data_IF_704851682946
#
_entry.id   IF_704851682946
#
_cell.length_a   1.000
_cell.length_b   1.000
_cell.length_c   1.000
_cell.angle_alpha   90.00
_cell.angle_beta   90.00
_cell.angle_gamma   90.00
#
_symmetry.space_group_name_H-M   'P 1'
#
loop_
_entity.id
_entity.type
_entity.pdbx_description
1 polymer ?
#
# COMPACT_ATOMS: atom_id res chain seq x y z
N UNK A 1 1.25 -20.56 -12.01
CA UNK A 1 2.07 -19.77 -11.21
C UNK A 1 2.59 -18.65 -11.14
N UNK A 2 2.62 -17.44 -10.67
CA UNK A 2 3.07 -16.47 -10.58
C UNK A 2 3.83 -16.04 -9.52
N UNK A 3 5.26 -15.70 -10.05
CA UNK A 3 6.18 -14.99 -9.00
C UNK A 3 6.86 -13.21 -8.76
N UNK A 4 6.04 -12.70 -7.65
CA UNK A 4 7.13 -11.65 -7.54
C UNK A 4 8.30 -11.33 -7.42
N UNK A 5 9.07 -11.28 -7.87
CA UNK A 5 10.78 -10.93 -7.65
C UNK A 5 11.13 -9.52 -7.48
N UNK A 6 10.62 -8.43 -7.57
CA UNK A 6 11.43 -7.37 -7.30
C UNK A 6 10.63 -7.01 -6.04
N UNK A 7 11.52 -6.47 -5.46
CA UNK A 7 11.13 -5.58 -3.86
C UNK A 7 11.06 -4.29 -4.40
N UNK A 8 10.07 -3.21 -4.54
CA UNK A 8 10.01 -2.13 -5.07
C UNK A 8 9.47 -0.76 -3.52
N UNK A 9 9.56 0.20 -3.48
CA UNK A 9 9.13 0.93 -2.51
C UNK A 9 9.46 0.52 -1.09
N UNK A 10 8.23 1.04 -0.34
CA UNK A 10 7.94 1.25 1.16
C UNK A 10 6.50 0.15 1.07
N UNK A 11 6.09 -0.11 2.60
CA UNK A 11 4.64 -0.93 2.89
C UNK A 11 3.46 -0.84 1.62
N UNK A 12 3.28 0.80 1.44
CA UNK A 12 1.81 1.33 0.94
C UNK A 12 2.26 0.69 -1.00
N UNK A 13 3.09 0.99 -1.49
CA UNK A 13 3.69 0.14 -2.35
C UNK A 13 3.56 -1.04 -2.93
N UNK A 14 4.02 -1.49 -1.12
CA UNK A 14 4.37 -3.56 -1.34
C UNK A 14 2.58 -3.97 -1.18
N UNK A 15 1.87 -3.13 -0.78
CA UNK A 15 0.69 -3.92 -0.29
C UNK A 15 -0.78 -3.84 -1.67
N UNK A 16 -0.53 -2.65 -2.46
CA UNK A 16 -1.12 -2.02 -3.45
C UNK A 16 -0.22 -3.36 -4.28
N UNK A 17 0.51 -3.71 -4.89
CA UNK A 17 0.92 -4.35 -5.95
C UNK A 17 0.63 -5.48 -5.15
N UNK A 18 0.66 -6.23 -4.19
CA UNK A 18 0.01 -7.70 -3.78
C UNK A 18 -1.37 -7.71 -3.46
N UNK A 19 -1.65 -6.65 -3.66
CA UNK A 19 -3.60 -6.93 -3.64
C UNK A 19 -3.98 -7.18 -4.83
N UNK A 20 -3.45 -6.28 -5.72
CA UNK A 20 -3.75 -6.52 -7.14
C UNK A 20 -3.26 -8.29 -7.81
N UNK A 21 -2.39 -8.49 -7.30
CA UNK A 21 -1.77 -10.05 -7.63
C UNK A 21 -2.49 -11.07 -7.02
N UNK A 22 -3.40 -10.49 -5.76
CA UNK A 22 -4.09 -11.61 -5.03
C UNK A 22 -5.43 -11.38 -5.99
N UNK A 23 -6.34 -10.21 -5.90
CA UNK A 23 -7.14 -10.43 -6.84
C UNK A 23 -7.03 -10.92 -7.92
N UNK A 24 -6.45 -10.78 -8.80
CA UNK A 24 -6.34 -11.39 -10.20
C UNK A 24 -5.83 -13.18 -9.85
N UNK A 25 -5.12 -13.71 -8.96
CA UNK A 25 -5.30 -14.83 -8.46
C UNK A 25 -6.54 -15.31 -8.35
N UNK A 26 -6.93 -14.88 -7.42
CA UNK A 26 -8.69 -15.05 -6.80
C UNK A 26 -9.45 -15.08 -8.13
N UNK A 27 -9.55 -14.31 -8.98
CA UNK A 27 -10.45 -14.25 -10.14
C UNK A 27 -9.96 -15.34 -11.16
N UNK A 28 -8.74 -15.20 -11.33
CA UNK A 28 -8.56 -16.16 -12.45
C UNK A 28 -8.16 -17.76 -12.38
N UNK A 29 -7.72 -17.94 -10.85
CA UNK A 29 -7.67 -19.05 -10.01
C UNK A 29 -6.17 -19.78 -10.38
N UNK A 30 -4.85 -19.07 -10.21
CA UNK A 30 -3.42 -19.50 -10.41
C UNK A 30 -2.72 -18.95 -8.83
N UNK A 31 -1.64 -20.10 -8.98
CA UNK A 31 -1.10 -19.81 -7.57
C UNK A 31 -0.05 -19.01 -7.98
N UNK A 32 -0.31 -17.78 -6.73
CA UNK A 32 0.89 -16.43 -6.74
C UNK A 32 1.82 -16.91 -4.93
N UNK A 33 3.26 -16.58 -5.68
CA UNK A 33 4.50 -16.32 -4.86
C UNK A 33 4.37 -15.21 -4.06
N UNK A 34 4.49 -14.48 -3.20
CA UNK A 34 5.48 -12.84 -3.30
C UNK A 34 6.37 -13.18 -2.13
N UNK A 35 7.59 -13.43 -2.22
CA UNK A 35 8.92 -13.71 -1.11
C UNK A 35 9.09 -12.04 -0.94
N UNK A 36 8.51 -11.03 -1.55
CA UNK A 36 9.45 -9.54 -1.68
C UNK A 36 8.54 -8.88 -0.10
N UNK A 37 7.28 -9.76 0.09
CA UNK A 37 6.75 -9.34 1.07
C UNK A 37 6.99 -9.68 2.28
N UNK A 38 7.88 -10.76 2.63
CA UNK A 38 8.31 -11.52 3.78
C UNK A 38 8.97 -10.42 4.73
N UNK A 39 9.55 -9.01 4.72
CA UNK A 39 9.53 -7.95 5.85
C UNK A 39 8.30 -7.62 6.30
N UNK A 40 7.35 -7.43 5.18
CA UNK A 40 5.77 -7.15 6.27
C UNK A 40 5.12 -8.35 6.30
N UNK A 41 5.13 -9.33 6.28
CA UNK A 41 4.30 -10.38 6.11
C UNK A 41 4.06 -10.75 8.14
N UNK A 42 4.81 -10.61 8.85
CA UNK A 42 5.03 -10.63 10.16
C UNK A 42 3.88 -9.59 10.93
N UNK A 43 3.31 -8.65 10.33
CA UNK A 43 2.44 -7.55 10.53
C UNK A 43 0.78 -7.84 10.27
N UNK A 44 1.26 -9.08 9.23
CA UNK A 44 -0.39 -9.13 9.02
C UNK A 44 -1.16 -10.77 8.96
N UNK A 45 -2.41 -10.97 9.44
CA UNK A 45 -2.78 -12.03 9.80
C UNK A 45 -2.99 -13.29 8.85
N UNK A 46 -3.20 -12.95 7.34
CA UNK A 46 -2.93 -13.69 6.46
C UNK A 46 -1.14 -14.39 6.34
N UNK A 47 -0.46 -13.56 6.01
CA UNK A 47 0.70 -13.49 5.54
C UNK A 47 1.44 -13.91 6.48
N UNK A 48 0.97 -14.04 7.93
CA UNK A 48 1.89 -14.62 8.97
C UNK A 48 1.88 -15.98 9.12
N UNK A 49 0.49 -15.97 8.83
CA UNK A 49 -0.60 -18.04 8.95
C UNK A 49 -0.29 -18.70 8.00
N UNK A 50 0.41 -17.94 6.75
CA UNK A 50 -0.39 -18.66 5.28
C UNK A 50 -1.32 -19.19 4.79
N UNK A 51 -2.68 -18.58 6.02
CA UNK A 51 -3.86 -18.84 5.37
C UNK A 51 -4.32 -17.51 4.53
N UNK A 52 -4.43 -18.07 3.50
CA UNK A 52 -5.01 -16.74 2.07
C UNK A 52 -6.57 -17.23 1.94
N UNK A 53 -7.32 -17.59 3.08
CA UNK A 53 -8.54 -18.03 2.45
C UNK A 53 -8.73 -18.95 1.37
N UNK A 54 -7.82 -20.14 1.68
CA UNK A 54 -8.14 -21.09 0.61
C UNK A 54 -6.95 -20.87 -0.61
N UNK A 55 -7.66 -19.70 -0.82
CA UNK A 55 -6.58 -19.05 -2.44
C UNK A 55 -4.70 -19.79 -2.49
N UNK A 56 -4.30 -20.61 -3.33
CA UNK A 56 -2.97 -20.74 -4.00
C UNK A 56 -2.24 -19.67 -3.37
N UNK A 57 -1.78 -18.78 -1.99
CA UNK A 57 -1.40 -17.05 -2.50
C UNK A 57 -0.10 -17.52 -1.17
N UNK A 58 1.02 -17.55 -1.80
CA UNK A 58 1.84 -17.77 -0.63
C UNK A 58 3.27 -16.49 -0.31
N UNK A 59 3.86 -16.41 0.76
CA UNK A 59 4.78 -15.61 0.79
C UNK A 59 5.80 -16.30 0.27
N UNK A 60 6.72 -17.38 1.00
CA UNK A 60 7.89 -17.97 -0.13
C UNK A 60 7.60 -18.76 -1.20
N UNK A 61 8.18 -18.76 -1.73
CA UNK A 61 8.39 -19.70 -3.15
C UNK A 61 8.25 -21.12 -2.98
N UNK A 62 9.06 -21.84 -2.07
CA UNK A 62 8.82 -22.99 -1.97
C UNK A 62 9.05 -23.00 -0.32
N UNK A 63 8.25 -24.78 -0.01
CA UNK A 63 8.06 -25.17 0.89
C UNK A 63 9.33 -25.46 1.98
N UNK A 64 10.12 -26.02 1.52
CA UNK A 64 11.04 -26.59 2.33
C UNK A 64 12.45 -25.21 2.63
N UNK A 65 12.44 -24.74 4.01
CA UNK A 65 13.08 -23.51 4.18
C UNK A 65 14.71 -23.60 3.93
N UNK A 66 15.33 -24.65 3.66
CA UNK A 66 16.68 -24.86 2.73
C UNK A 66 16.67 -24.18 1.61
N UNK A 67 15.59 -24.78 1.02
CA UNK A 67 15.14 -24.46 -1.02
C UNK A 67 15.25 -23.32 -0.92
N UNK A 68 14.45 -22.86 -0.12
CA UNK A 68 13.67 -21.48 -0.12
C UNK A 68 14.80 -20.28 0.25
N UNK A 69 16.15 -20.55 0.95
CA UNK A 69 17.10 -19.70 1.17
C UNK A 69 17.94 -19.93 -0.08
N UNK A 70 18.16 -20.81 -0.34
CA UNK A 70 19.20 -20.93 -1.80
C UNK A 70 18.12 -20.24 -3.17
N UNK A 71 16.63 -20.49 -3.39
CA UNK A 71 16.21 -19.72 -4.31
C UNK A 71 15.93 -18.52 -3.30
N UNK A 72 15.97 -17.65 -2.84
CA UNK A 72 15.86 -16.10 -2.10
C UNK A 72 17.29 -15.60 -2.68
N UNK A 73 18.34 -16.26 -2.40
CA UNK A 73 19.67 -16.20 -3.05
C UNK A 73 19.58 -15.47 -4.93
N UNK A 74 19.34 -16.98 -5.49
CA UNK A 74 19.17 -16.66 -6.72
C UNK A 74 18.34 -15.67 -7.20
N UNK A 75 17.03 -15.34 -6.80
CA UNK A 75 15.97 -14.17 -6.92
C UNK A 75 16.31 -12.77 -6.38
N UNK A 76 17.60 -12.60 -5.45
CA UNK A 76 18.08 -11.68 -5.15
C UNK A 76 19.20 -11.30 -6.23
N UNK A 77 19.83 -12.02 -7.30
CA UNK A 77 20.52 -11.55 -7.85
C UNK A 77 19.88 -11.21 -9.54
N UNK A 78 18.29 -11.47 -9.32
CA UNK A 78 17.86 -10.94 -10.66
C UNK A 78 17.06 -9.86 -9.94
N UNK A 79 17.09 -8.94 -9.05
CA UNK A 79 16.67 -8.04 -8.86
C UNK A 79 17.08 -6.72 -9.07
N UNK A 80 18.10 -6.35 -9.41
CA UNK A 80 18.72 -5.63 -10.87
C UNK A 80 17.97 -5.24 -11.72
N UNK A 81 17.74 -4.13 -12.37
CA UNK A 81 17.08 -4.31 -13.37
C UNK A 81 17.35 -5.21 -14.84
N UNK A 82 19.15 -4.37 -14.82
CA UNK A 82 19.34 -4.77 -15.72
C UNK A 82 20.16 -6.65 -16.16
N UNK A 83 20.10 -6.91 -14.70
CA UNK A 83 20.15 -9.01 -14.80
C UNK A 83 19.07 -9.28 -15.15
N UNK A 84 17.77 -8.87 -14.58
CA UNK A 84 16.37 -9.26 -15.41
C UNK A 84 16.16 -9.11 -16.97
N UNK A 85 16.59 -8.00 -17.16
CA UNK A 85 16.75 -7.79 -18.81
C UNK A 85 17.37 -8.77 -19.80
N UNK A 86 18.88 -8.65 -19.39
CA UNK A 86 19.80 -9.63 -19.61
C UNK A 86 19.66 -11.36 -19.58
N UNK A 87 18.57 -11.67 -18.61
CA UNK A 87 18.32 -13.08 -18.23
C UNK A 87 17.13 -13.26 -19.55
N UNK A 88 16.23 -12.13 -19.63
CA UNK A 88 15.04 -12.40 -20.18
C UNK A 88 15.60 -11.94 -21.56
N UNK A 89 16.52 -11.40 -22.39
CA UNK A 89 17.26 -11.13 -23.42
C UNK A 89 17.59 -12.97 -24.16
N UNK A 90 18.38 -13.08 -23.03
CA UNK A 90 18.98 -14.70 -23.04
C UNK A 90 18.02 -15.90 -23.55
N UNK A 91 16.73 -15.59 -22.91
CA UNK A 91 15.83 -16.80 -22.93
C UNK A 91 14.84 -16.29 -24.32
N UNK A 92 14.80 -15.04 -24.17
CA UNK A 92 13.75 -14.70 -25.70
C UNK A 92 14.30 -15.93 -26.82
N UNK A 93 15.20 -15.93 -27.33
CA UNK A 93 14.93 -16.24 -28.47
C UNK A 93 14.98 -18.54 -29.07
N UNK A 94 14.36 -18.82 -27.57
CA UNK A 94 14.08 -20.28 -27.29
C UNK A 94 12.84 -20.01 -27.99
N UNK A 95 12.19 -21.04 -28.65
CA UNK A 95 10.59 -21.66 -28.83
C UNK A 95 10.07 -21.56 -27.20
N UNK A 96 9.03 -21.04 -27.16
CA UNK A 96 8.19 -20.69 -26.17
C UNK A 96 7.61 -22.28 -25.46
N UNK A 97 7.71 -23.46 -26.48
CA UNK A 97 7.93 -24.63 -25.70
C UNK A 97 9.42 -25.13 -24.96
N UNK A 98 10.78 -24.61 -25.17
CA UNK A 98 11.74 -24.56 -24.54
C UNK A 98 11.78 -23.75 -23.58
N UNK A 99 10.90 -22.47 -23.28
CA UNK A 99 11.02 -21.41 -22.35
C UNK A 99 10.87 -22.12 -20.83
N UNK A 100 11.66 -22.20 -20.23
CA UNK A 100 11.24 -22.66 -18.72
C UNK A 100 10.48 -21.80 -17.61
N UNK A 101 10.13 -20.59 -17.94
CA UNK A 101 10.02 -19.64 -17.27
C UNK A 101 9.47 -18.58 -18.31
N UNK A 102 8.33 -17.65 -18.32
CA UNK A 102 8.06 -16.28 -18.54
C UNK A 102 8.21 -15.01 -18.45
N UNK A 103 9.37 -13.89 -18.46
CA UNK A 103 9.66 -13.43 -17.75
C UNK A 103 9.03 -11.69 -17.89
N UNK A 104 8.39 -11.51 -17.19
CA UNK A 104 7.81 -10.48 -17.38
C UNK A 104 8.66 -9.03 -16.89
N UNK A 105 8.88 -8.29 -17.65
CA UNK A 105 9.47 -6.98 -17.38
C UNK A 105 8.58 -5.58 -17.51
N UNK A 106 8.94 -5.22 -16.44
CA UNK A 106 7.75 -3.54 -16.58
C UNK A 106 8.97 -2.66 -15.55
N UNK A 107 9.23 -1.27 -16.71
CA UNK A 107 10.14 -0.28 -16.15
C UNK A 107 9.30 0.25 -15.25
N UNK A 108 9.55 0.99 -13.97
CA UNK A 108 8.98 1.53 -12.99
C UNK A 108 8.76 2.70 -13.49
N UNK A 109 9.29 3.31 -14.69
CA UNK A 109 8.92 4.58 -15.42
C UNK A 109 8.09 4.60 -16.32
N UNK A 110 7.43 3.18 -16.85
CA UNK A 110 6.84 3.29 -18.11
C UNK A 110 5.19 3.26 -18.39
N UNK A 111 5.10 3.45 -16.57
CA UNK A 111 3.44 2.92 -16.64
C UNK A 111 2.70 1.90 -16.15
N UNK A 112 1.81 1.98 -16.10
CA UNK A 112 0.88 0.54 -15.63
C UNK A 112 0.69 -0.58 -16.55
N UNK A 113 1.04 -1.82 -16.02
CA UNK A 113 1.08 -2.82 -16.92
C UNK A 113 -0.87 -3.78 -16.58
N UNK A 114 -2.02 -3.51 -17.21
CA UNK A 114 -2.76 -4.37 -16.51
C UNK A 114 -2.87 -6.01 -16.99
N UNK A 115 -3.01 -7.01 -16.04
CA UNK A 115 -3.15 -7.97 -15.67
C UNK A 115 -4.79 -8.71 -16.07
N UNK A 116 -5.35 -7.62 -16.03
CA UNK A 116 -6.52 -8.41 -16.41
C UNK A 116 -6.51 -8.81 -18.33
N UNK A 117 -5.21 -8.64 -18.90
CA UNK A 117 -4.99 -8.70 -20.08
C UNK A 117 -4.93 -10.27 -20.73
N UNK A 118 -5.88 -11.34 -21.19
CA UNK A 118 -5.92 -12.32 -21.68
C UNK A 118 -4.93 -13.14 -21.95
N UNK A 119 -3.71 -12.45 -22.50
CA UNK A 119 -2.46 -13.19 -22.35
C UNK A 119 -1.60 -13.11 -21.37
N UNK A 120 -1.88 -12.21 -20.47
CA UNK A 120 -1.19 -12.59 -18.87
C UNK A 120 -1.78 -13.34 -18.50
N UNK A 121 -3.18 -13.84 -18.40
CA UNK A 121 -4.18 -14.56 -17.67
C UNK A 121 -3.35 -15.95 -18.47
N UNK A 122 -3.68 -15.92 -19.57
CA UNK A 122 -3.19 -17.39 -20.13
C UNK A 122 -1.81 -18.16 -19.31
N UNK A 123 -1.22 -17.10 -19.84
CA UNK A 123 0.47 -17.29 -18.84
C UNK A 123 0.26 -17.60 -17.41
N UNK A 124 -0.01 -16.67 -16.88
CA UNK A 124 -0.60 -17.20 -15.36
C UNK A 124 -0.89 -18.37 -15.08
N UNK A 125 -1.66 -18.90 -15.60
CA UNK A 125 -2.53 -20.27 -15.69
C UNK A 125 -1.77 -21.48 -16.06
N UNK A 126 -0.95 -21.52 -17.17
CA UNK A 126 -0.09 -22.64 -17.91
C UNK A 126 0.98 -23.00 -17.17
N UNK A 127 2.00 -21.55 -16.99
CA UNK A 127 3.42 -21.26 -17.09
C UNK A 127 3.93 -20.86 -15.85
N UNK A 128 4.88 -20.58 -15.16
CA UNK A 128 5.71 -20.41 -14.35
C UNK A 128 6.24 -18.40 -14.87
N UNK A 129 5.51 -17.77 -13.88
CA UNK A 129 5.97 -15.85 -14.63
C UNK A 129 6.45 -15.35 -13.58
N UNK A 130 7.67 -15.27 -14.11
CA UNK A 130 8.61 -14.25 -13.14
C UNK A 130 8.19 -12.49 -13.10
N UNK A 131 7.45 -11.38 -12.41
CA UNK A 131 7.22 -10.18 -12.65
C UNK A 131 8.28 -9.62 -12.03
N UNK A 132 8.83 -8.31 -13.06
CA UNK A 132 10.11 -7.77 -12.26
C UNK A 132 9.39 -6.44 -12.72
N UNK A 133 8.90 -5.59 -11.60
CA UNK A 133 8.22 -4.03 -11.88
C UNK A 133 7.40 -3.85 -10.66
N UNK A 134 6.91 -2.59 -10.68
CA UNK A 134 5.58 -2.21 -9.45
C UNK A 134 4.18 -1.97 -9.57
N UNK A 135 4.11 -1.82 -11.07
CA UNK A 135 2.94 -1.01 -11.52
C UNK A 135 1.95 -2.56 -12.26
N UNK A 136 1.98 -3.42 -11.73
CA UNK A 136 0.83 -4.77 -12.42
C UNK A 136 -0.25 -3.93 -11.52
N UNK A 137 -1.26 -4.32 -12.32
CA UNK A 137 -2.57 -4.03 -11.90
C UNK A 137 -3.59 -4.75 -12.79
N UNK A 138 -4.68 -4.96 -11.65
CA UNK A 138 -5.99 -5.45 -12.26
C UNK A 138 -7.19 -4.40 -11.63
N UNK A 139 -7.47 -3.89 -11.91
CA UNK A 139 -8.56 -3.08 -12.03
C UNK A 139 -9.39 -3.45 -11.47
N UNK A 140 -10.53 -3.96 -12.44
CA UNK A 140 -11.75 -4.86 -11.88
C UNK A 140 -11.85 -6.03 -11.31
N UNK A 141 -10.43 -6.74 -11.35
CA UNK A 141 -10.87 -7.87 -10.17
C UNK A 141 -10.16 -7.04 -8.21
N UNK A 142 -9.49 -6.26 -8.61
CA UNK A 142 -9.43 -5.26 -7.71
C UNK A 142 -10.28 -4.67 -6.59
N UNK A 143 -11.28 -4.72 -7.27
CA UNK A 143 -12.30 -3.91 -6.96
C UNK A 143 -13.87 -4.56 -6.87
N UNK A 144 -13.55 -6.07 -7.35
CA UNK A 144 -14.49 -6.87 -7.18
C UNK A 144 -13.75 -7.74 -5.85
N UNK A 145 -12.78 -8.11 -5.36
CA UNK A 145 -12.03 -8.81 -4.72
C UNK A 145 -12.07 -8.04 -3.51
N UNK A 146 -12.25 -6.83 -3.28
CA UNK A 146 -11.82 -5.79 -2.28
C UNK A 146 -11.80 -6.19 -0.96
N UNK A 147 -13.42 -6.59 -0.37
CA UNK A 147 -13.56 -7.32 0.89
C UNK A 147 -12.78 -7.97 1.39
N UNK A 148 -12.20 -9.05 0.38
CA UNK A 148 -11.45 -10.45 0.52
C UNK A 148 -9.94 -9.67 1.09
N UNK A 149 -9.18 -8.67 -0.14
CA UNK A 149 -7.89 -8.27 -0.10
C UNK A 149 -8.14 -7.41 1.51
N UNK A 150 -8.97 -6.96 2.41
CA UNK A 150 -8.89 -5.85 3.42
C UNK A 150 -8.97 -7.23 4.33
N UNK A 151 -9.52 -8.42 4.42
CA UNK A 151 -9.39 -9.14 5.78
C UNK A 151 -8.56 -10.11 5.51
N UNK A 152 -7.61 -9.95 4.38
CA UNK A 152 -5.99 -10.80 4.09
C UNK A 152 -5.24 -9.83 4.85
N UNK A 153 -5.29 -8.65 4.62
CA UNK A 153 -4.03 -7.48 5.36
C UNK A 153 -4.50 -7.47 6.75
N UNK A 154 -5.65 -7.80 7.62
CA UNK A 154 -6.13 -7.21 8.48
C UNK A 154 -4.50 -7.53 9.41
N UNK A 155 -4.39 -6.51 10.34
CA UNK A 155 -2.86 -6.32 11.43
C UNK A 155 -3.28 -7.81 12.42
N UNK A 156 -1.86 -7.87 12.71
CA UNK A 156 -1.97 -9.04 14.08
C UNK A 156 -2.50 -8.61 15.22
N UNK A 157 -2.86 -9.03 15.93
CA UNK A 157 -3.45 -8.42 17.23
C UNK A 157 -2.80 -7.92 17.72
N UNK A 158 -1.83 -7.37 18.26
CA UNK A 158 -0.72 -6.85 18.82
C UNK A 158 -0.89 -4.96 18.33
N UNK A 159 -0.77 -5.19 17.03
CA UNK A 159 -1.15 -3.85 16.31
C UNK A 159 -2.35 -3.45 16.12
N UNK A 160 -3.43 -4.39 16.14
CA UNK A 160 -5.04 -3.98 15.98
C UNK A 160 -5.79 -3.45 17.23
N UNK A 161 -4.59 -3.67 18.44
CA UNK A 161 -5.52 -3.74 20.18
C UNK A 161 -4.89 -2.44 19.92
N UNK A 162 -3.59 -1.98 19.49
CA UNK A 162 -2.93 -0.64 19.87
C UNK A 162 -3.69 0.34 18.69
N UNK A 163 -3.85 0.53 17.78
CA UNK A 163 -5.04 0.91 17.10
C UNK A 163 -6.07 1.09 17.44
N UNK A 164 -6.72 0.59 18.27
CA UNK A 164 -8.20 0.12 18.57
C UNK A 164 -8.09 0.96 20.21
N UNK A 165 -7.04 1.02 20.78
CA UNK A 165 -6.59 1.83 22.16
C UNK A 165 -6.34 2.90 21.43
N UNK A 166 -5.98 4.04 20.83
CA UNK A 166 -5.32 4.85 20.11
C UNK A 166 -6.71 5.68 19.58
N UNK A 167 -7.85 5.13 18.75
CA UNK A 167 -8.57 5.35 18.12
C UNK A 167 -9.66 5.55 19.55
N UNK A 168 -9.67 4.82 20.10
CA UNK A 168 -11.02 4.92 21.71
C UNK A 168 -10.45 6.11 22.32
N UNK A 169 -9.24 6.52 22.78
CA UNK A 169 -8.57 7.80 23.04
C UNK A 169 -9.11 9.04 22.56
N UNK A 170 -9.12 9.19 21.19
CA UNK A 170 -9.03 10.27 20.25
C UNK A 170 -10.94 10.57 20.57
N UNK A 171 -11.80 9.58 20.23
CA UNK A 171 -13.13 9.39 20.05
C UNK A 171 -13.72 9.37 21.64
N UNK A 172 -13.19 10.03 22.52
CA UNK A 172 -13.68 10.17 23.88
C UNK A 172 -14.24 11.66 23.78
N UNK A 173 -13.58 12.47 23.24
CA UNK A 173 -14.16 13.99 22.71
C UNK A 173 -14.54 14.26 21.50
N UNK A 174 -13.72 13.27 20.55
CA UNK A 174 -14.33 13.83 19.23
C UNK A 174 -15.41 12.78 18.71
N UNK A 175 -15.91 14.00 17.95
CA UNK A 175 -17.15 13.56 17.00
C UNK A 175 -16.91 12.86 15.77
N UNK A 176 -16.08 14.32 15.28
CA UNK A 176 -15.46 13.63 14.24
C UNK A 176 -13.67 13.89 14.48
N UNK A 177 -12.82 12.70 13.84
CA UNK A 177 -11.73 12.58 13.46
C UNK A 177 -11.19 12.54 12.17
N UNK A 178 -10.33 13.54 12.34
CA UNK A 178 -9.86 13.10 11.08
C UNK A 178 -8.40 13.32 11.34
N UNK A 179 -7.63 11.68 10.14
CA UNK A 179 -6.11 11.45 10.42
C UNK A 179 -5.27 12.40 9.36
N UNK A 180 -4.36 12.92 9.33
CA UNK A 180 -3.69 13.61 9.13
C UNK A 180 -2.25 13.42 8.86
N UNK A 181 -2.22 12.31 7.33
CA UNK A 181 -0.77 12.04 6.90
C UNK A 181 0.33 12.96 6.11
N UNK A 182 1.34 12.89 7.58
CA UNK A 182 2.47 14.20 7.50
C UNK A 182 3.77 13.56 6.99
N UNK A 183 3.83 13.46 5.70
CA UNK A 183 5.13 12.91 4.96
C UNK A 183 6.29 13.87 4.51
N UNK A 184 7.13 13.26 5.18
CA UNK A 184 8.19 14.66 4.88
C UNK A 184 9.56 13.63 4.31
N UNK A 185 10.12 12.54 5.03
CA UNK A 185 11.34 11.94 4.89
C UNK A 185 11.51 11.50 3.76
N UNK A 186 11.38 10.83 2.76
CA UNK A 186 11.89 10.65 1.50
C UNK A 186 11.25 11.51 0.55
N UNK A 187 10.51 12.79 0.83
CA UNK A 187 9.54 13.78 0.12
C UNK A 187 10.26 14.61 0.20
N UNK A 188 11.46 15.26 0.86
CA UNK A 188 12.06 16.04 0.84
C UNK A 188 12.68 16.17 -0.87
N UNK A 189 12.95 15.06 -0.78
CA UNK A 189 13.90 14.79 -2.33
C UNK A 189 12.86 14.14 -3.43
N UNK A 190 12.16 13.70 -3.48
CA UNK A 190 10.55 12.79 -4.27
C UNK A 190 10.45 14.08 -4.76
N UNK A 191 9.96 13.52 -5.85
CA UNK A 191 9.98 14.72 -7.16
C UNK A 191 9.69 16.38 -6.49
N UNK A 192 11.14 16.61 -6.64
CA UNK A 192 11.96 17.71 -6.52
C UNK A 192 11.36 18.30 -5.05
N UNK A 193 10.86 17.47 -4.21
CA UNK A 193 9.94 18.43 -2.96
C UNK A 193 8.83 18.65 -3.43
N UNK A 194 8.25 18.69 -4.13
CA UNK A 194 6.65 18.84 -4.66
C UNK A 194 5.62 18.78 -3.49
N UNK A 195 5.47 17.98 -3.14
CA UNK A 195 5.39 17.29 -1.79
C UNK A 195 5.17 17.46 0.00
N UNK A 196 6.90 18.42 -0.16
CA UNK A 196 7.21 18.18 0.87
C UNK A 196 6.82 19.59 1.46
N UNK A 197 5.97 19.77 2.81
CA UNK A 197 4.91 20.54 3.35
C UNK A 197 5.02 20.96 4.93
N UNK A 198 5.42 22.03 5.13
CA UNK A 198 5.63 22.32 6.70
C UNK A 198 4.12 22.16 7.88
N UNK A 199 4.70 22.19 8.70
CA UNK A 199 3.80 22.17 10.13
C UNK A 199 2.30 23.28 9.69
N UNK A 200 2.82 24.77 9.71
CA UNK A 200 2.03 25.56 9.30
C UNK A 200 1.36 25.69 8.06
N UNK A 201 1.98 25.03 6.69
CA UNK A 201 1.03 24.17 6.01
C UNK A 201 0.12 23.24 5.98
N UNK A 202 0.29 22.29 6.66
CA UNK A 202 -0.56 21.37 7.74
C UNK A 202 -1.82 22.24 8.49
N UNK A 203 -1.05 23.37 9.33
CA UNK A 203 -2.15 23.99 9.68
C UNK A 203 -3.14 24.72 9.31
N UNK A 204 -2.58 25.37 8.47
CA UNK A 204 -3.18 26.20 7.66
C UNK A 204 -4.55 25.47 7.19
N UNK A 205 -4.31 24.37 6.62
CA UNK A 205 -5.12 23.38 5.80
C UNK A 205 -6.29 22.61 6.80
N UNK A 206 -6.18 22.45 8.30
CA UNK A 206 -6.62 21.71 9.00
C UNK A 206 -7.81 22.69 9.53
N UNK A 207 -7.23 24.08 9.65
CA UNK A 207 -8.25 25.05 9.95
C UNK A 207 -9.41 25.36 9.33
N UNK A 208 -9.15 25.50 7.88
CA UNK A 208 -9.63 25.26 6.37
C UNK A 208 -10.74 24.74 6.67
N UNK A 209 -10.38 23.16 6.45
CA UNK A 209 -11.26 21.93 6.81
C UNK A 209 -12.32 22.15 8.51
N UNK A 210 -11.52 22.41 9.55
CA UNK A 210 -12.12 22.63 10.38
C UNK A 210 -13.48 23.06 10.29
N UNK A 211 -13.09 24.88 9.68
CA UNK A 211 -14.26 25.94 9.57
C UNK A 211 -15.52 25.41 8.28
N UNK A 212 -15.76 24.04 7.93
CA UNK A 212 -16.63 23.29 7.04
C UNK A 212 -17.40 22.47 8.57
N UNK A 213 -17.55 22.48 9.70
CA UNK A 213 -18.40 22.30 10.07
C UNK A 213 -18.99 22.93 11.19
N UNK A 214 -19.94 22.70 12.03
CA UNK A 214 -20.68 23.85 12.35
C UNK A 214 -20.00 23.67 13.98
N UNK A 215 -19.53 25.04 14.59
CA UNK A 215 -19.01 25.33 16.04
C UNK A 215 -19.46 24.20 17.28
N UNK A 216 -20.30 24.05 17.32
CA UNK A 216 -20.54 22.34 18.09
C UNK A 216 -20.08 21.46 17.70
N UNK A 217 -19.48 20.99 16.39
CA UNK A 217 -19.21 19.72 16.33
C UNK A 217 -17.47 19.27 16.66
N UNK A 218 -17.72 18.80 17.64
CA UNK A 218 -16.29 18.00 18.21
C UNK A 218 -15.36 17.39 17.04
N UNK A 219 -14.37 18.44 16.31
CA UNK A 219 -13.56 17.97 15.35
C UNK A 219 -12.14 17.34 16.13
N UNK A 220 -11.66 16.25 15.90
CA UNK A 220 -10.46 16.26 16.43
C UNK A 220 -9.42 16.01 15.02
N UNK A 221 -7.65 15.76 15.16
CA UNK A 221 -7.17 15.57 14.28
C UNK A 221 -6.18 14.35 14.70
N UNK A 222 -6.12 13.06 14.30
CA UNK A 222 -5.24 12.93 14.74
C UNK A 222 -3.87 12.71 13.83
N UNK A 223 -2.24 13.20 14.19
CA UNK A 223 -1.25 13.01 13.41
C UNK A 223 -0.32 11.98 13.49
N UNK A 224 -0.25 11.65 12.28
CA UNK A 224 0.27 10.43 11.43
C UNK A 224 1.74 10.71 10.46
N UNK A 225 3.28 10.77 11.08
CA UNK A 225 4.31 11.28 10.63
C UNK A 225 5.10 10.55 10.82
N UNK A 226 6.58 10.50 9.69
CA UNK A 226 7.77 9.64 9.79
C UNK A 226 8.89 10.40 10.60
N UNK A 227 8.37 11.76 10.94
CA UNK A 227 9.37 12.61 11.87
C UNK A 227 8.43 12.92 13.06
N UNK A 228 9.31 13.08 14.23
CA UNK A 228 8.88 13.55 15.63
C UNK A 228 8.41 15.55 14.80
N UNK A 229 7.10 15.64 15.56
CA UNK A 229 6.51 16.86 15.20
C UNK A 229 6.39 18.20 16.29
N UNK A 230 6.84 19.39 15.66
CA UNK A 230 6.90 20.51 16.57
C UNK A 230 5.06 20.77 16.71
N UNK A 231 4.47 20.17 18.08
CA UNK A 231 2.95 20.56 18.35
C UNK A 231 2.77 22.27 18.14
N UNK A 232 3.72 23.11 18.40
CA UNK A 232 3.43 24.97 18.34
C UNK A 232 3.00 25.13 17.14
N UNK A 233 3.18 24.94 16.43
CA UNK A 233 2.48 25.44 14.72
C UNK A 233 1.01 25.02 14.33
N UNK A 234 0.30 24.02 15.44
CA UNK A 234 -1.23 23.16 15.00
C UNK A 234 -1.23 24.46 16.47
N UNK A 235 -1.11 24.73 17.36
CA UNK A 235 -2.10 25.85 18.50
C UNK A 235 -3.55 26.22 17.63
N UNK A 236 -4.34 26.16 19.10
CA UNK A 236 -6.09 26.31 18.45
C UNK A 236 -6.43 25.01 18.19
N UNK A 237 -5.72 23.91 17.37
CA UNK A 237 -6.94 22.96 16.80
C UNK A 237 -6.34 21.60 17.87
N UNK A 238 -7.29 20.87 18.13
CA UNK A 238 -7.40 19.81 18.80
C UNK A 238 -6.65 18.27 18.46
N UNK A 239 -5.62 18.32 18.42
CA UNK A 239 -4.60 17.49 17.73
C UNK A 239 -3.93 16.34 19.04
N UNK A 240 -4.15 15.22 18.52
CA UNK A 240 -3.36 13.99 18.78
C UNK A 240 -2.20 13.36 18.02
N UNK A 241 -1.42 12.47 18.71
CA UNK A 241 -0.23 11.92 17.82
C UNK A 241 -0.32 10.68 17.40
N UNK A 242 -0.22 10.23 17.21
CA UNK A 242 -0.34 8.26 16.58
C UNK A 242 1.02 7.85 17.46
N UNK A 243 0.86 6.46 17.22
CA UNK A 243 2.22 6.16 18.12
C UNK A 243 3.54 5.72 17.28
N UNK A 244 3.45 6.39 15.91
CA UNK A 244 4.64 6.55 15.04
C UNK A 244 5.01 5.12 14.58
N UNK A 245 4.24 4.26 14.97
CA UNK A 245 4.58 2.87 14.83
C UNK A 245 3.85 2.76 12.71
N UNK A 246 4.55 2.92 11.96
CA UNK A 246 4.13 2.78 10.58
C UNK A 246 2.85 1.74 10.59
N UNK A 247 2.52 0.89 10.51
CA UNK A 247 1.70 -0.42 10.70
C UNK A 247 0.05 0.16 11.37
N UNK A 248 0.48 0.75 12.68
CA UNK A 248 -0.21 1.26 13.55
C UNK A 248 -0.99 2.78 13.23
N UNK A 249 0.14 3.84 12.46
CA UNK A 249 -0.17 4.17 11.84
C UNK A 249 -0.76 4.27 10.68
N UNK A 250 -0.50 3.83 9.99
CA UNK A 250 -1.46 3.28 8.28
C UNK A 250 -2.72 3.09 8.92
N UNK A 251 -3.08 1.51 9.63
CA UNK A 251 -4.83 1.47 10.12
C UNK A 251 -5.59 2.37 11.01
N UNK A 252 -4.60 3.51 11.74
CA UNK A 252 -5.32 4.52 12.52
C UNK A 252 -5.85 5.26 11.47
N UNK A 253 -5.03 5.85 10.39
CA UNK A 253 -5.74 6.37 9.48
C UNK A 253 -6.94 5.85 8.83
N UNK A 254 -6.95 4.24 8.53
CA UNK A 254 -8.04 3.72 8.35
C UNK A 254 -9.42 3.34 9.09
N UNK A 255 -9.03 4.07 10.38
CA UNK A 255 -10.30 4.27 11.42
C UNK A 255 -10.90 5.53 11.20
N UNK A 256 -10.11 6.55 10.88
CA UNK A 256 -10.59 8.09 10.81
C UNK A 256 -11.85 7.84 10.19
N UNK A 257 -12.65 9.07 10.38
CA UNK A 257 -13.80 9.45 9.57
C UNK A 257 -13.28 10.15 7.95
N UNK A 258 -12.08 11.10 8.29
CA UNK A 258 -11.55 11.55 6.82
C UNK A 258 -10.22 11.33 7.33
N UNK A 259 -9.47 10.92 6.20
CA UNK A 259 -8.01 11.56 5.87
C UNK A 259 -7.91 12.70 4.81
N UNK A 260 -6.41 13.55 5.32
CA UNK A 260 -6.10 14.37 4.62
C UNK A 260 -4.26 13.69 4.42
N UNK A 261 -3.61 14.32 3.38
CA UNK A 261 -2.49 13.77 3.48
C UNK A 261 -2.21 14.11 1.89
N UNK A 262 -0.13 14.26 1.42
CA UNK A 262 -0.06 13.93 0.62
C UNK A 262 -0.17 13.15 -0.30
N UNK A 263 -0.57 13.24 -1.84
CA UNK A 263 -0.54 11.79 -2.64
C UNK A 263 0.53 10.76 -2.22
N UNK A 264 0.11 9.80 -1.81
CA UNK A 264 1.12 8.92 -1.29
C UNK A 264 0.29 7.15 -0.97
N UNK A 265 0.98 5.98 -1.49
CA UNK A 265 0.56 4.71 -1.29
C UNK A 265 0.06 4.60 0.12
N UNK A 266 0.72 5.56 1.16
CA UNK A 266 0.48 4.76 2.54
C UNK A 266 -1.01 5.38 2.56
N UNK A 267 -1.37 6.55 2.64
CA UNK A 267 -2.38 7.02 2.75
C UNK A 267 -4.05 6.51 1.99
N UNK A 268 -2.77 6.22 0.39
CA UNK A 268 -4.67 5.65 -0.14
C UNK A 268 -4.90 4.03 0.30
N UNK A 269 -3.76 3.61 0.58
CA UNK A 269 -4.17 2.07 1.64
C UNK A 269 -5.15 2.28 2.89
N UNK A 270 -4.68 3.25 3.45
CA UNK A 270 -5.30 3.80 4.85
C UNK A 270 -7.01 3.78 4.09
N UNK A 271 -7.25 4.50 3.03
CA UNK A 271 -8.41 5.02 2.73
C UNK A 271 -9.39 3.98 2.01
N UNK A 272 -8.53 2.71 1.15
CA UNK A 272 -8.81 1.94 0.43
C UNK A 272 -9.41 0.95 1.63
N UNK A 273 -8.31 0.30 2.54
CA UNK A 273 -8.89 -0.38 3.83
C UNK A 273 -9.74 -0.14 4.59
N UNK A 274 -9.88 1.21 5.00
CA UNK A 274 -10.74 1.65 5.90
C UNK A 274 -12.35 1.82 5.72
N UNK A 275 -12.17 1.87 3.99
CA UNK A 275 -13.49 2.86 3.20
C UNK A 275 -13.65 4.08 3.74
N UNK A 276 -12.57 4.74 4.36
CA UNK A 276 -12.36 6.24 4.75
C UNK A 276 -11.96 7.33 3.34
N UNK A 277 -12.94 8.13 3.19
CA UNK A 277 -12.99 9.24 2.23
C UNK A 277 -11.27 9.66 2.56
N UNK A 278 -10.59 10.01 1.17
CA UNK A 278 -9.12 10.74 1.49
C UNK A 278 -8.88 12.46 0.52
N UNK A 279 -8.92 12.68 0.78
CA UNK A 279 -8.30 14.70 0.38
C UNK A 279 -6.75 14.33 -0.01
N UNK A 280 -6.21 14.50 -1.49
CA UNK A 280 -4.77 14.67 -1.42
C UNK A 280 -4.58 16.56 -0.99
N UNK A 281 -3.50 16.53 -0.75
CA UNK A 281 -2.49 18.15 -1.17
C UNK A 281 -1.43 17.93 -1.64
N UNK A 282 -1.99 18.63 -3.33
CA UNK A 282 -1.30 18.98 -4.11
C UNK A 282 -0.59 19.96 -4.24
N UNK A 283 -1.12 20.73 -3.51
CA UNK A 283 0.16 21.83 -3.16
C UNK A 283 -0.64 23.23 -2.05
N UNK A 284 0.17 23.66 -1.33
CA UNK A 284 0.02 23.87 0.14
C UNK A 284 -1.13 25.02 0.48
N UNK A 285 -0.93 25.84 -0.77
CA UNK A 285 -2.58 27.02 -0.65
C UNK A 285 -3.27 26.43 -1.02
N UNK A 286 -4.19 24.75 -1.36
CA UNK A 286 -4.89 24.05 -2.37
C UNK A 286 -6.41 24.93 -0.90
N UNK A 287 -7.53 25.26 -1.73
CA UNK A 287 -8.83 24.81 -1.16
C UNK A 287 -8.91 23.37 -1.00
N UNK A 288 -9.47 22.93 0.03
CA UNK A 288 -10.01 21.87 0.96
C UNK A 288 -11.28 21.61 1.07
N UNK A 289 -12.26 20.99 0.15
CA UNK A 289 -13.45 21.13 0.83
C UNK A 289 -13.89 19.46 1.14
N UNK A 290 -14.58 19.30 2.03
CA UNK A 290 -15.45 18.07 2.72
C UNK A 290 -15.90 17.48 1.36
N UNK A 291 -16.52 17.98 0.72
CA UNK A 291 -17.10 17.30 -0.90
C UNK A 291 -15.82 17.03 -1.89
N UNK A 292 -14.89 17.24 -1.64
CA UNK A 292 -13.56 16.57 -2.19
C UNK A 292 -13.24 14.84 -1.86
N UNK A 293 -13.23 14.83 -0.68
CA UNK A 293 -12.93 13.43 0.11
C UNK A 293 -13.77 12.47 -0.87
N UNK A 294 -12.67 11.54 -1.00
CA UNK A 294 -13.43 10.54 -1.85
C UNK A 294 -13.01 9.20 -1.32
N UNK A 295 -13.59 7.89 -1.36
CA UNK A 295 -12.97 6.37 -0.89
C UNK A 295 -11.77 6.14 -2.23
N UNK A 296 -10.42 6.05 -1.59
CA UNK A 296 -9.46 5.20 -2.67
C UNK A 296 -9.60 3.88 -3.31
N UNK A 297 -10.15 4.02 -4.70
CA UNK A 297 -10.50 2.17 -5.40
C UNK A 297 -9.67 1.95 -6.35
N UNK A 298 -8.67 2.74 -6.27
CA UNK A 298 -7.29 2.66 -7.68
C UNK A 298 -7.88 2.10 -9.17
N UNK A 299 -9.24 3.18 -9.05
CA UNK A 299 -10.44 3.12 -10.72
C UNK A 299 -9.08 3.44 -11.57
#
# INVERSE_FOLDING_TARGET
>A
MVILVKSFGQLGNRLFLFAHLIANAAEHGYALANPCFGRYARYFVAPTSADFEGLPVRIPVLRRAWQERLLGGLLRLVQPPRVFQALAAAIRPLPASAQPLDLLYLDDNTGTFDMHEARFVAAARQRVVLLHGWCFRDRPSFLKHAALIRRLFEPVPVHSQAVAARIATCRRTAEVLVGVHIRRGDYATFADGQYYYDNPQYAHLMRQLLSQWSSSTRVEFLLCSDETLDLSAFEGLRVHCASGHFVEDLYALAACDYVLGPPSSFSMWSSFYGQTPLCHIHTPNQAINLADFAVFLDQ
#
